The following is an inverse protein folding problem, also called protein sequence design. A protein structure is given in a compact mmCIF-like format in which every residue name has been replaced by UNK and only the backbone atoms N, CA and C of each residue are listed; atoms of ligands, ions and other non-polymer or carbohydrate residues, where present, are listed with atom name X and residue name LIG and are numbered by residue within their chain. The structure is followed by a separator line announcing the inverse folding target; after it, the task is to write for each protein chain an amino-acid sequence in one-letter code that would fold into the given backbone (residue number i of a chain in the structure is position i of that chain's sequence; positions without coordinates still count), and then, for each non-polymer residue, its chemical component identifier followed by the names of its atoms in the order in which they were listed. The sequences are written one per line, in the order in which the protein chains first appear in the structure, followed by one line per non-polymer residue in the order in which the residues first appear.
data_IF_150261087796
#
_entry.id   IF_150261087796
#
_cell.length_a   1.000
_cell.length_b   1.000
_cell.length_c   1.000
_cell.angle_alpha   90.00
_cell.angle_beta   90.00
_cell.angle_gamma   90.00
#
_symmetry.space_group_name_H-M   'P 1'
#
loop_
_entity.id
_entity.type
_entity.pdbx_description
1 polymer ?
#
# COMPACT_ATOMS: atom_id res chain seq x y z
N UNK A 1 4.87 -11.12 -8.47
CA UNK A 1 3.86 -11.85 -8.10
C UNK A 1 3.20 -12.05 -9.71
N UNK A 2 2.29 -13.15 -9.56
CA UNK A 2 2.24 -14.22 -10.83
C UNK A 2 0.53 -14.00 -10.55
N UNK A 3 -0.40 -14.01 -11.80
CA UNK A 3 -1.53 -14.80 -11.59
C UNK A 3 -1.67 -16.00 -10.77
N UNK A 4 -0.39 -16.84 -10.75
CA UNK A 4 -0.21 -18.16 -9.80
C UNK A 4 -0.40 -17.79 -8.40
N UNK A 5 -0.19 -16.94 -8.13
CA UNK A 5 0.04 -16.61 -6.47
C UNK A 5 -1.36 -16.37 -6.18
N UNK A 6 -1.97 -15.92 -6.73
CA UNK A 6 -3.57 -15.91 -6.19
C UNK A 6 -4.17 -16.49 -5.19
N UNK A 7 -4.25 -17.74 -4.96
CA UNK A 7 -4.45 -18.46 -3.94
C UNK A 7 -4.02 -17.76 -2.43
N UNK A 8 -2.85 -17.98 -2.56
CA UNK A 8 -1.51 -17.49 -1.61
C UNK A 8 -1.97 -16.04 -1.36
N UNK A 9 -2.19 -15.06 -1.98
CA UNK A 9 -2.43 -14.02 -1.94
C UNK A 9 -3.95 -14.14 -1.03
N UNK A 10 -5.02 -14.36 -1.47
CA UNK A 10 -6.60 -14.59 -1.01
C UNK A 10 -6.34 -14.79 0.62
N UNK A 11 -5.43 -15.95 0.66
CA UNK A 11 -5.48 -16.65 1.85
C UNK A 11 -4.39 -15.81 2.94
N UNK A 12 -3.46 -14.97 2.69
CA UNK A 12 -2.90 -14.40 3.32
C UNK A 12 -3.84 -12.82 3.53
N UNK A 13 -4.74 -12.19 2.87
CA UNK A 13 -5.58 -11.16 3.04
C UNK A 13 -6.56 -11.80 4.04
N UNK A 14 -7.42 -12.85 4.22
CA UNK A 14 -7.91 -13.54 5.16
C UNK A 14 -7.54 -13.16 6.49
N UNK A 15 -6.39 -13.67 6.85
CA UNK A 15 -5.88 -13.37 7.77
C UNK A 15 -5.70 -12.07 8.32
N UNK A 16 -5.88 -10.99 7.23
CA UNK A 16 -5.81 -9.67 7.76
C UNK A 16 -6.85 -8.45 7.79
N UNK A 17 -8.18 -9.27 7.49
CA UNK A 17 -9.43 -8.67 6.87
C UNK A 17 -10.06 -7.34 8.34
N UNK A 18 -9.52 -8.02 9.09
CA UNK A 18 -9.75 -6.71 10.75
C UNK A 18 -9.16 -5.24 9.75
N UNK A 19 -7.77 -5.86 9.69
CA UNK A 19 -7.07 -4.30 9.20
C UNK A 19 -7.33 -3.76 7.83
N UNK A 20 -7.75 -5.05 6.83
CA UNK A 20 -7.62 -4.34 5.37
C UNK A 20 -9.20 -5.11 5.24
N UNK A 21 -9.44 -4.11 3.67
CA UNK A 21 -10.52 -4.63 2.89
C UNK A 21 -10.95 -6.48 2.44
N UNK A 22 -11.90 -6.97 2.40
CA UNK A 22 -11.93 -8.31 1.76
C UNK A 22 -11.75 -8.18 0.91
N UNK A 23 -10.92 -9.53 -0.28
CA UNK A 23 -10.06 -9.29 -1.13
C UNK A 23 -10.87 -10.83 -1.98
N UNK A 24 -11.82 -10.82 -2.94
CA UNK A 24 -11.75 -12.44 -3.65
C UNK A 24 -11.18 -12.42 -4.84
N UNK A 25 -11.45 -13.40 -5.81
CA UNK A 25 -10.70 -13.90 -6.88
C UNK A 25 -11.21 -12.49 -8.08
N UNK A 26 -12.13 -12.22 -7.98
CA UNK A 26 -12.90 -11.03 -9.21
C UNK A 26 -11.84 -9.46 -8.64
N UNK A 27 -11.92 -9.09 -7.30
CA UNK A 27 -10.99 -8.23 -7.02
C UNK A 27 -10.17 -7.92 -6.83
N UNK A 28 -9.54 -9.12 -6.70
CA UNK A 28 -7.70 -9.56 -6.57
C UNK A 28 -7.55 -9.41 -8.75
N UNK A 29 -7.89 -10.50 -9.33
CA UNK A 29 -8.15 -9.80 -10.41
C UNK A 29 -7.81 -8.03 -11.74
N UNK A 30 -8.92 -7.53 -10.50
CA UNK A 30 -8.93 -6.29 -11.07
C UNK A 30 -7.62 -5.06 -10.22
N UNK A 31 -7.15 -5.60 -9.31
CA UNK A 31 -6.33 -5.18 -8.49
C UNK A 31 -4.78 -5.80 -9.06
N UNK A 32 -5.08 -6.43 -9.23
CA UNK A 32 -3.50 -7.01 -10.19
C UNK A 32 -2.91 -6.14 -11.42
N UNK A 33 -4.24 -6.48 -12.12
CA UNK A 33 -4.58 -5.60 -13.56
C UNK A 33 -4.01 -4.06 -13.12
N UNK A 34 -4.40 -3.14 -12.13
CA UNK A 34 -4.32 -1.87 -11.63
C UNK A 34 -3.28 -1.23 -10.98
N UNK A 35 -2.57 -2.74 -10.75
CA UNK A 35 -1.22 -2.09 -9.49
C UNK A 35 -0.14 -2.25 -10.28
N UNK A 36 0.91 -0.69 -10.35
CA UNK A 36 2.12 -0.85 -10.99
C UNK A 36 2.85 -1.12 -10.17
N UNK A 37 3.26 -1.79 -9.16
CA UNK A 37 3.98 -2.81 -8.34
C UNK A 37 3.03 -3.76 -7.35
N UNK A 38 3.60 -4.84 -7.59
CA UNK A 38 2.92 -5.92 -7.09
C UNK A 38 3.93 -7.29 -7.12
N UNK A 39 4.18 -7.39 -5.95
CA UNK A 39 5.17 -8.24 -4.88
C UNK A 39 4.59 -9.49 -4.15
N UNK A 40 5.01 -10.78 -4.09
CA UNK A 40 4.76 -11.60 -2.90
C UNK A 40 6.36 -11.79 -2.43
N UNK A 41 6.45 -12.29 -0.96
CA UNK A 41 7.20 -12.90 -0.45
C UNK A 41 7.18 -14.22 -0.12
N UNK A 42 7.58 -15.35 -0.57
CA UNK A 42 7.73 -16.95 -0.32
C UNK A 42 8.24 -17.17 0.52
N UNK A 43 8.20 -18.47 1.63
CA UNK A 43 9.02 -19.04 2.42
C UNK A 43 8.37 -20.72 2.13
N UNK A 44 9.63 -21.82 1.70
CA UNK A 44 8.74 -22.93 1.81
C UNK A 44 7.84 -23.17 0.27
N UNK A 45 7.60 -22.11 -0.77
CA UNK A 45 6.80 -22.25 -1.43
C UNK A 45 5.43 -21.85 -1.21
N UNK A 46 5.12 -21.30 -0.13
CA UNK A 46 4.37 -20.38 0.56
C UNK A 46 4.17 -18.90 0.52
N UNK A 47 3.06 -18.21 0.16
CA UNK A 47 2.96 -16.87 0.40
C UNK A 47 2.62 -16.64 1.32
N UNK A 48 3.64 -16.16 2.21
CA UNK A 48 4.09 -15.11 3.65
C UNK A 48 3.75 -13.57 3.79
N UNK A 49 3.58 -12.81 2.72
CA UNK A 49 3.68 -11.91 2.19
C UNK A 49 3.42 -10.93 1.01
N UNK A 50 2.75 -9.87 1.10
CA UNK A 50 2.75 -9.38 -0.21
C UNK A 50 2.42 -8.06 0.06
N UNK A 51 2.82 -7.42 -0.96
CA UNK A 51 1.71 -5.55 -1.87
C UNK A 51 1.63 -5.31 -2.71
N UNK A 52 0.61 -4.26 -2.71
CA UNK A 52 0.03 -4.00 -3.75
C UNK A 52 0.36 -2.17 -4.00
N UNK A 53 0.61 -1.84 -4.84
CA UNK A 53 0.61 -0.01 -4.82
C UNK A 53 0.12 0.21 -5.99
N UNK A 54 -0.50 1.26 -6.43
CA UNK A 54 -0.77 2.05 -7.90
C UNK A 54 -1.04 3.14 -7.72
N UNK A 55 -0.07 3.73 -9.14
CA UNK A 55 0.02 4.78 -9.29
C UNK A 55 -1.32 6.05 -9.52
N UNK A 56 -1.12 7.08 -9.37
CA UNK A 56 -2.18 8.07 -9.29
C UNK A 56 -3.26 8.17 -10.52
N UNK A 57 -2.72 8.07 -11.74
CA UNK A 57 -3.37 7.78 -13.33
C UNK A 57 -3.98 6.62 -13.96
N UNK A 58 -4.78 5.95 -12.76
CA UNK A 58 -5.58 4.66 -12.57
C UNK A 58 -6.83 5.18 -12.35
N UNK A 59 -7.93 4.34 -13.19
CA UNK A 59 -9.25 4.08 -12.61
C UNK A 59 -9.72 3.44 -11.37
N UNK A 60 -9.44 4.17 -10.45
CA UNK A 60 -9.26 2.71 -9.62
C UNK A 60 -10.34 3.48 -8.50
N UNK A 61 -11.51 2.96 -8.40
CA UNK A 61 -13.11 3.39 -7.58
C UNK A 61 -12.88 2.78 -6.52
N UNK A 62 -11.48 3.44 -5.44
CA UNK A 62 -11.16 3.26 -4.02
C UNK A 62 -11.73 4.83 -3.10
N UNK A 63 -12.34 4.94 -2.32
CA UNK A 63 -12.57 6.35 -1.39
C UNK A 63 -11.13 6.69 -1.11
N UNK A 64 -10.21 6.04 -0.25
CA UNK A 64 -9.05 6.34 0.10
C UNK A 64 -8.21 7.33 -1.32
N UNK A 65 -7.86 6.33 -2.50
CA UNK A 65 -7.18 6.66 -3.34
C UNK A 65 -7.70 7.83 -3.59
N UNK A 66 -8.91 8.17 -4.32
CA UNK A 66 -9.77 9.27 -4.67
C UNK A 66 -9.59 10.61 -3.51
N UNK A 67 -9.43 10.10 -2.39
CA UNK A 67 -9.32 11.23 -1.71
C UNK A 67 -7.62 11.85 -1.83
N UNK A 68 -6.68 10.86 -1.91
CA UNK A 68 -5.19 11.29 -2.21
C UNK A 68 -5.11 11.96 -3.59
N UNK A 69 -6.16 11.55 -4.67
CA UNK A 69 -6.45 11.82 -5.65
C UNK A 69 -6.51 13.61 -6.19
N UNK A 70 -7.55 14.14 -4.86
CA UNK A 70 -7.97 15.37 -5.04
C UNK A 70 -6.95 16.24 -4.03
N UNK A 71 -6.12 16.04 -2.92
CA UNK A 71 -5.49 16.43 -2.49
C UNK A 71 -3.95 16.36 -3.13
N UNK A 72 -3.66 15.65 -4.15
CA UNK A 72 -2.13 15.82 -4.76
C UNK A 72 -2.79 16.67 -6.47
N UNK A 73 -4.02 16.65 -6.90
CA UNK A 73 -4.46 17.03 -8.12
C UNK A 73 -4.27 18.81 -7.28
N UNK A 74 -4.46 19.39 -6.75
CA UNK A 74 -4.48 20.66 -5.57
C UNK A 74 -2.88 21.22 -5.95
N UNK A 75 -1.95 20.23 -6.20
CA UNK A 75 -0.65 20.56 -5.92
C UNK A 75 0.34 20.48 -7.46
N UNK A 76 -0.85 19.61 -8.08
CA UNK A 76 -0.11 19.04 -9.70
C UNK A 76 1.29 18.10 -9.49
N UNK A 77 0.93 17.07 -8.36
CA UNK A 77 2.15 16.33 -8.37
C UNK A 77 1.51 14.87 -8.24
N UNK A 78 2.47 14.35 -8.46
CA UNK A 78 2.11 12.46 -8.47
C UNK A 78 2.36 11.64 -7.59
N UNK A 79 1.75 10.55 -7.05
CA UNK A 79 1.89 9.37 -5.77
C UNK A 79 1.42 8.46 -6.75
N UNK A 80 2.08 7.75 -5.65
CA UNK A 80 2.18 5.96 -5.71
C UNK A 80 1.18 5.36 -4.53
N UNK A 81 -0.03 5.16 -4.71
CA UNK A 81 -0.89 4.50 -3.49
C UNK A 81 -0.21 2.84 -2.76
N UNK A 82 0.11 3.03 -1.80
CA UNK A 82 -0.02 1.36 -1.11
C UNK A 82 -1.26 0.93 -0.90
N UNK A 83 -2.19 0.31 -1.44
CA UNK A 83 -3.03 -0.19 -1.63
C UNK A 83 -3.61 -1.07 -0.54
N UNK A 84 -2.83 -2.33 -0.20
CA UNK A 84 -2.33 -2.98 0.33
C UNK A 84 -0.74 -3.46 0.84
N UNK A 85 -0.28 -4.24 2.00
CA UNK A 85 0.69 -4.30 2.08
C UNK A 85 0.32 -5.42 3.47
N UNK A 86 0.66 -6.59 3.33
CA UNK A 86 0.16 -7.94 4.18
C UNK A 86 1.93 -8.68 4.71
N UNK A 87 1.66 -8.71 5.75
CA UNK A 87 3.22 -9.43 6.21
C UNK A 87 2.78 -10.70 7.15
N UNK A 88 2.72 -12.17 7.30
CA UNK A 88 2.61 -13.26 7.76
C UNK A 88 2.81 -12.78 9.01
N UNK A 89 1.75 -13.30 10.37
CA UNK A 89 2.34 -12.85 11.56
C UNK A 89 3.57 -13.81 12.06
N UNK A 90 4.16 -14.90 11.64
CA UNK A 90 5.13 -15.70 11.76
C UNK A 90 6.22 -15.33 11.37
N UNK A 91 6.14 -14.06 10.46
CA UNK A 91 7.74 -13.47 9.22
C UNK A 91 7.76 -12.00 9.76
N UNK A 92 6.59 -11.57 10.66
CA UNK A 92 7.34 -10.20 11.14
C UNK A 92 8.49 -9.89 12.26
N UNK A 93 8.83 -8.94 12.31
CA UNK A 93 9.80 -8.42 13.07
C UNK A 93 11.25 -9.01 12.25
N UNK A 94 10.85 -9.64 11.02
CA UNK A 94 12.41 -10.49 9.92
C UNK A 94 12.56 -9.41 9.10
N UNK A 95 12.22 -8.03 8.79
CA UNK A 95 12.93 -6.93 8.14
C UNK A 95 11.51 -6.94 6.58
N UNK A 96 10.99 -8.08 6.26
CA UNK A 96 9.66 -8.48 5.20
C UNK A 96 9.28 -7.27 4.88
N UNK A 97 8.40 -6.36 6.05
CA UNK A 97 7.61 -5.30 5.84
C UNK A 97 8.40 -3.83 5.23
N UNK A 98 9.72 -3.67 5.69
CA UNK A 98 10.60 -2.46 5.40
C UNK A 98 11.47 -3.32 4.02
N UNK A 99 11.52 -4.57 3.18
CA UNK A 99 12.27 -4.84 2.35
C UNK A 99 10.72 -4.65 0.85
N UNK A 100 8.91 -4.94 1.34
CA UNK A 100 8.44 -4.49 0.52
C UNK A 100 8.06 -3.03 0.24
N UNK A 101 8.15 -1.96 1.39
CA UNK A 101 8.50 -0.77 1.11
C UNK A 101 9.35 0.19 0.42
N UNK A 102 10.60 -0.46 0.82
CA UNK A 102 11.86 -0.46 -0.03
C UNK A 102 11.15 -0.36 -1.51
N UNK A 103 11.07 -1.25 -1.99
CA UNK A 103 10.29 -1.64 -3.37
C UNK A 103 9.56 -0.99 -3.97
N UNK A 104 8.72 -0.26 -2.88
CA UNK A 104 7.32 0.85 -3.33
C UNK A 104 8.28 2.04 -3.74
N UNK A 105 9.00 2.23 -2.80
CA UNK A 105 9.94 3.50 -2.64
C UNK A 105 10.47 3.75 -4.23
N UNK A 106 11.35 2.44 -4.21
CA UNK A 106 12.48 2.53 -5.74
C UNK A 106 11.57 2.03 -7.09
N UNK A 107 9.95 2.01 -6.82
CA UNK A 107 9.15 1.74 -7.92
C UNK A 107 8.75 3.40 -8.04
N UNK A 108 8.19 4.09 -7.11
CA UNK A 108 7.95 5.54 -6.91
C UNK A 108 9.33 6.72 -8.11
N UNK A 109 10.26 6.04 -7.54
CA UNK A 109 11.98 6.66 -7.77
C UNK A 109 11.75 6.72 -9.54
N UNK A 110 12.04 5.65 -9.73
CA UNK A 110 11.88 4.87 -10.85
C UNK A 110 10.78 5.24 -12.54
N UNK A 111 9.94 5.79 -11.39
CA UNK A 111 8.71 6.50 -12.54
C UNK A 111 8.46 7.75 -12.23
N UNK A 112 9.21 8.94 -10.94
CA UNK A 112 9.68 9.77 -11.04
C UNK A 112 8.67 10.29 -10.37
N UNK A 113 7.96 9.71 -9.56
CA UNK A 113 7.37 10.02 -8.63
C UNK A 113 7.67 10.48 -7.54
N UNK A 114 7.45 11.51 -6.70
CA UNK A 114 8.39 11.56 -5.19
C UNK A 114 7.73 11.44 -3.99
N UNK A 115 6.23 10.79 -4.36
CA UNK A 115 5.15 10.75 -3.31
C UNK A 115 4.39 9.40 -3.19
N UNK A 116 4.81 8.69 -2.02
CA UNK A 116 4.02 7.57 -1.31
C UNK A 116 3.15 7.70 -0.83
N UNK A 117 1.43 7.10 -0.94
CA UNK A 117 0.54 7.18 0.11
C UNK A 117 0.22 6.34 0.51
N UNK A 118 -0.48 6.15 1.96
CA UNK A 118 -0.98 5.21 2.48
C UNK A 118 -1.89 5.62 3.40
N UNK A 119 -3.51 5.18 4.33
CA UNK A 119 -4.30 5.30 5.51
C UNK A 119 -3.55 4.03 6.10
N UNK A 120 -3.99 4.71 7.82
CA UNK A 120 -3.72 3.95 9.08
C UNK A 120 -4.91 4.26 9.10
N UNK A 121 -5.68 2.80 10.07
CA UNK A 121 -6.52 2.81 11.40
C UNK A 121 -6.21 3.81 12.43
N UNK A 122 -7.11 5.13 13.02
CA UNK A 122 -6.97 6.00 14.18
C UNK A 122 -7.87 5.11 14.98
N UNK A 123 -8.99 4.56 14.65
CA UNK A 123 -9.82 4.48 15.89
C UNK A 123 -10.47 3.39 14.71
N UNK A 124 -10.28 1.86 15.73
CA UNK A 124 -9.67 1.62 16.42
C UNK A 124 -8.35 1.76 15.94
N UNK A 125 -7.07 2.08 16.60
CA UNK A 125 -5.79 2.82 16.48
C UNK A 125 -5.05 1.04 16.05
N UNK A 126 -4.45 1.37 15.17
CA UNK A 126 -3.43 0.44 14.38
C UNK A 126 -2.05 0.87 14.99
N UNK A 127 -2.06 0.96 16.04
CA UNK A 127 -0.58 1.37 17.14
C UNK A 127 0.88 0.98 15.93
N UNK A 128 0.90 -0.75 15.95
CA UNK A 128 1.56 -0.83 14.93
C UNK A 128 2.36 -0.63 13.61
N UNK A 129 1.20 -0.47 12.45
CA UNK A 129 1.58 0.65 11.76
C UNK A 129 1.49 1.46 11.67
N UNK A 130 0.48 2.69 12.29
CA UNK A 130 1.37 3.74 12.66
C UNK A 130 2.64 4.56 12.92
N UNK A 131 3.51 3.16 13.59
CA UNK A 131 4.42 3.53 14.41
C UNK A 131 5.87 3.01 13.04
N UNK A 132 5.06 1.82 12.34
CA UNK A 132 6.06 1.52 11.59
C UNK A 132 5.77 2.66 10.17
N UNK A 133 4.76 3.10 10.14
CA UNK A 133 5.06 4.37 9.12
C UNK A 133 6.10 5.07 9.45
N UNK A 134 5.71 5.50 10.98
CA UNK A 134 6.55 6.79 11.28
C UNK A 134 7.64 6.72 11.06
N UNK A 135 8.54 5.27 11.48
CA UNK A 135 9.80 5.29 10.96
C UNK A 135 10.33 5.04 10.00
N UNK A 136 9.11 5.15 8.64
CA UNK A 136 9.43 5.26 7.03
C UNK A 136 9.71 6.64 6.66
N UNK A 137 9.46 7.05 7.61
CA UNK A 137 8.91 8.91 7.28
C UNK A 137 7.82 9.64 6.72
N UNK A 138 6.67 8.63 7.43
CA UNK A 138 5.44 9.20 6.34
C UNK A 138 4.93 10.12 7.41
N UNK A 139 3.87 11.12 7.11
CA UNK A 139 3.56 12.27 8.17
C UNK A 139 2.10 11.95 7.39
N UNK A 140 1.33 12.21 8.68
CA UNK A 140 -0.45 12.34 8.32
C UNK A 140 -0.56 14.00 7.61
N UNK A 141 -1.39 14.08 6.48
CA UNK A 141 -1.62 14.91 6.06
C UNK A 141 -3.19 15.78 6.16
N UNK A 142 -3.95 14.43 6.78
CA UNK A 142 -5.08 14.48 7.06
C UNK A 142 -6.04 13.58 7.79
N UNK A 143 -7.18 13.55 7.98
CA UNK A 143 -8.01 12.55 8.75
C UNK A 143 -9.23 11.96 7.83
N UNK A 144 -9.90 10.88 7.44
CA UNK A 144 -10.71 10.59 6.62
C UNK A 144 -11.63 9.68 7.56
N UNK A 145 -13.23 9.79 7.85
CA UNK A 145 -13.77 8.93 8.50
C UNK A 145 -14.31 7.60 7.21
N UNK A 146 -14.52 6.46 7.17
CA UNK A 146 -14.94 5.54 6.23
C UNK A 146 -16.02 5.30 6.58
N UNK A 147 -17.19 4.99 5.92
CA UNK A 147 -18.25 4.70 5.53
C UNK A 147 -18.77 3.39 6.84
N UNK A 148 -17.88 2.61 7.03
CA UNK A 148 -17.56 1.69 8.41
C UNK A 148 -17.80 2.77 9.80
N UNK A 149 -17.48 3.90 9.30
CA UNK A 149 -16.98 4.72 10.82
C UNK A 149 -15.80 4.74 10.95
N UNK A 150 -14.90 3.91 10.95
CA UNK A 150 -13.55 3.87 11.22
C UNK A 150 -12.71 5.33 10.64
N UNK A 151 -12.31 5.63 12.03
CA UNK A 151 -11.40 6.74 11.20
C UNK A 151 -10.31 6.45 11.05
N UNK A 152 -9.63 7.28 9.72
CA UNK A 152 -8.35 7.43 8.86
C UNK A 152 -7.18 8.21 9.27
N UNK A 153 -6.02 7.65 9.35
CA UNK A 153 -4.80 8.75 8.94
C UNK A 153 -4.53 8.76 7.70
N UNK A 154 -4.61 9.49 6.98
CA UNK A 154 -4.13 9.66 5.91
C UNK A 154 -2.67 10.62 5.66
N UNK A 155 -1.81 9.05 5.07
CA UNK A 155 -0.50 9.84 5.44
C UNK A 155 0.63 9.74 3.94
N UNK A 156 1.57 10.72 3.87
CA UNK A 156 2.89 10.65 2.81
C UNK A 156 3.77 10.32 3.11
N UNK A 157 5.06 9.68 2.62
CA UNK A 157 6.06 9.83 2.76
C UNK A 157 7.14 10.37 1.30
N UNK A 158 7.31 11.77 1.38
CA UNK A 158 8.86 12.19 0.38
C UNK A 158 9.79 10.67 0.08
N UNK A 159 10.02 10.43 -1.16
CA UNK A 159 10.92 9.43 -1.51
C UNK A 159 11.88 10.25 -2.26
N UNK A 160 11.80 11.42 -2.75
CA UNK A 160 12.51 12.17 -3.56
C UNK A 160 12.68 11.32 -5.14
N UNK A 161 12.72 12.30 -5.68
CA UNK A 161 13.14 11.38 -7.43
C UNK A 161 14.54 11.25 -7.31
N UNK A 162 15.18 10.27 -7.85
CA UNK A 162 16.76 10.75 -8.77
C UNK A 162 16.82 11.20 -9.48
N UNK A 163 17.21 12.25 -9.80
CA UNK A 163 17.67 13.11 -10.71
C UNK A 163 18.41 12.09 -11.84
N UNK A 164 17.85 11.94 -13.02
CA UNK A 164 18.39 11.05 -14.29
C UNK A 164 19.30 12.16 -14.75
N UNK A 165 20.81 12.14 -14.23
CA UNK A 165 21.52 13.41 -15.08
C UNK A 165 21.70 12.56 -15.90
N UNK A 166 21.43 13.51 -17.12
CA UNK A 166 21.50 13.06 -18.50
C UNK A 166 23.10 12.99 -19.00
#
# INVERSE_FOLDING_TARGET
MTPADEAGVLAMNRLAEQVTSPLDAERFTALFALSDLKQVAELDGEVVGFVLAIADDKPFENHNYRWFTRWFTERVEHFLYIDRVIVSPACRGQGLGRNFYAAVFDAARQSGIAHVCAEMDLQPPNRGSLQFHRKLGFIEIGTRTAASGKRLSMQVCEVGTQNKTA
#
